data_IF_939059732353
#
_entry.id   IF_939059732353
#
_cell.length_a   1.000
_cell.length_b   1.000
_cell.length_c   1.000
_cell.angle_alpha   90.00
_cell.angle_beta   90.00
_cell.angle_gamma   90.00
#
_symmetry.space_group_name_H-M   'P 1'
#
loop_
_entity.id
_entity.type
_entity.pdbx_description
1 polymer ?
#
# COMPACT_ATOMS: atom_id res chain seq x y z
N UNK A 1 0.87 -4.25 9.57
CA UNK A 1 2.00 -3.81 10.17
C UNK A 1 3.09 -4.89 9.86
N UNK A 2 2.43 -5.79 9.69
CA UNK A 2 3.58 -7.21 9.67
C UNK A 2 4.46 -7.36 8.94
N UNK A 3 4.08 -6.61 7.54
CA UNK A 3 5.05 -6.24 6.67
C UNK A 3 6.80 -5.74 6.80
N UNK A 4 5.55 -4.53 7.44
CA UNK A 4 6.98 -3.21 8.12
C UNK A 4 7.91 -4.11 8.72
N UNK A 5 7.56 -4.78 9.92
CA UNK A 5 8.08 -4.99 11.09
C UNK A 5 9.41 -6.46 10.16
N UNK A 6 8.91 -7.11 9.11
CA UNK A 6 9.39 -8.03 8.79
C UNK A 6 10.49 -7.04 7.64
N UNK A 7 10.18 -6.32 6.93
CA UNK A 7 11.20 -5.43 6.54
C UNK A 7 12.46 -4.52 7.13
N UNK A 8 11.79 -4.51 8.57
CA UNK A 8 12.27 -4.03 9.40
C UNK A 8 13.40 -4.80 9.79
N UNK A 9 13.43 -6.14 10.01
CA UNK A 9 14.18 -7.14 10.57
C UNK A 9 14.94 -7.48 9.39
N UNK A 10 14.53 -7.54 7.89
CA UNK A 10 15.63 -7.40 7.15
C UNK A 10 16.51 -6.25 7.22
N UNK A 11 16.14 -5.37 6.91
CA UNK A 11 17.13 -4.04 6.90
C UNK A 11 18.04 -3.85 8.21
N UNK A 12 17.74 -4.65 9.60
CA UNK A 12 18.42 -4.51 11.09
C UNK A 12 19.59 -5.04 10.48
N UNK A 13 19.43 -6.34 9.82
CA UNK A 13 21.01 -6.95 9.84
C UNK A 13 22.01 -6.51 8.74
N UNK A 14 21.86 -5.56 8.21
CA UNK A 14 22.93 -4.69 7.78
C UNK A 14 22.65 -3.25 7.65
N UNK A 15 23.16 -2.64 8.71
CA UNK A 15 23.84 -1.28 9.10
C UNK A 15 22.66 -0.21 8.35
N UNK A 16 21.71 -0.03 7.73
CA UNK A 16 20.89 0.52 7.41
C UNK A 16 20.34 1.56 8.55
N UNK A 17 20.77 2.81 7.84
CA UNK A 17 19.30 3.67 8.71
C UNK A 17 18.37 3.55 8.32
N UNK A 18 17.72 2.92 9.84
CA UNK A 18 16.17 2.76 9.69
C UNK A 18 15.08 3.58 9.50
N UNK A 19 15.79 4.93 9.94
CA UNK A 19 15.07 6.42 10.07
C UNK A 19 14.95 6.96 8.71
N UNK A 20 16.20 6.85 8.05
CA UNK A 20 16.20 7.34 6.51
C UNK A 20 15.12 6.13 5.78
N UNK A 21 15.15 4.60 5.73
CA UNK A 21 13.81 4.19 5.11
C UNK A 21 12.33 4.31 5.23
N UNK A 22 12.34 4.55 7.35
CA UNK A 22 10.76 5.23 7.49
C UNK A 22 10.77 6.24 6.65
N UNK A 23 11.28 7.22 6.55
CA UNK A 23 11.45 8.59 5.99
C UNK A 23 10.93 8.55 4.31
N UNK A 24 11.72 7.82 3.66
CA UNK A 24 11.61 7.17 2.55
C UNK A 24 10.27 7.09 1.82
N UNK A 25 9.78 6.29 2.68
CA UNK A 25 9.24 5.32 2.41
C UNK A 25 7.38 6.53 2.90
N UNK A 26 7.69 7.34 3.92
CA UNK A 26 6.49 8.10 4.64
C UNK A 26 6.25 9.96 4.13
N UNK A 27 7.89 10.03 3.36
CA UNK A 27 7.72 11.78 3.27
C UNK A 27 6.80 11.45 1.90
N UNK A 28 6.50 11.19 1.14
CA UNK A 28 5.83 11.14 -0.13
C UNK A 28 4.18 11.12 0.29
N UNK A 29 3.59 10.60 1.19
CA UNK A 29 2.67 10.44 1.81
C UNK A 29 2.35 11.99 2.60
N UNK A 30 3.34 12.02 3.30
CA UNK A 30 3.09 13.56 4.07
C UNK A 30 3.11 14.48 3.13
N UNK A 31 3.87 14.77 2.09
CA UNK A 31 3.69 15.74 0.97
C UNK A 31 2.25 15.79 0.51
N UNK A 32 2.14 14.54 0.09
CA UNK A 32 0.66 14.57 -0.45
C UNK A 32 -0.59 14.99 0.61
N UNK A 33 -0.58 15.03 1.87
CA UNK A 33 -1.21 15.20 2.80
C UNK A 33 -1.32 16.64 3.18
N UNK A 34 -0.03 16.88 3.06
CA UNK A 34 0.29 18.93 2.72
C UNK A 34 -0.56 19.50 1.90
N UNK A 35 -0.37 18.81 0.71
CA UNK A 35 -0.73 19.25 -0.67
C UNK A 35 -2.52 19.22 -0.67
N UNK A 36 -3.05 18.40 0.04
CA UNK A 36 -4.50 18.21 0.64
C UNK A 36 -4.82 19.38 1.28
N UNK A 37 -3.89 19.46 2.13
CA UNK A 37 -4.72 20.32 3.73
C UNK A 37 -4.42 21.70 2.63
N UNK A 38 -3.22 22.00 2.05
CA UNK A 38 -2.89 23.26 1.15
C UNK A 38 -4.80 23.52 -0.04
N UNK A 39 -5.02 22.83 -0.44
CA UNK A 39 -6.23 22.46 -1.87
C UNK A 39 -6.91 22.48 -0.32
N UNK A 40 -7.46 22.29 0.78
CA UNK A 40 -8.47 22.22 1.68
C UNK A 40 -8.51 23.93 2.03
N UNK A 41 -7.27 24.41 2.39
CA UNK A 41 -7.58 26.26 2.61
C UNK A 41 -7.35 27.07 1.51
N UNK A 42 -7.00 26.22 0.38
CA UNK A 42 -7.50 27.61 -0.86
C UNK A 42 -8.47 27.31 -1.52
N UNK A 43 -8.97 26.31 -1.82
CA UNK A 43 -10.43 25.49 -2.32
C UNK A 43 -11.33 26.19 -1.16
N UNK A 44 -11.72 27.54 -0.69
CA UNK A 44 -12.50 27.95 -0.57
C UNK A 44 -13.82 27.67 0.23
N UNK A 45 -13.73 27.39 1.60
CA UNK A 45 -14.69 27.45 2.68
C UNK A 45 -16.05 27.61 1.91
N UNK A 46 -16.38 28.39 0.67
CA UNK A 46 -17.44 28.84 -0.38
C UNK A 46 -18.47 27.88 -0.54
N UNK A 47 -17.51 26.54 -1.00
CA UNK A 47 -18.45 25.18 -1.42
C UNK A 47 -19.29 24.34 -0.44
N UNK A 48 -18.55 24.52 0.64
CA UNK A 48 -19.09 23.13 1.34
C UNK A 48 -20.71 23.17 1.87
N UNK A 49 -21.43 24.24 1.36
CA UNK A 49 -22.50 24.46 2.40
C UNK A 49 -23.83 23.69 1.36
N UNK A 50 -23.24 22.33 0.63
CA UNK A 50 -24.36 21.23 -0.13
C UNK A 50 -23.69 19.52 0.27
N UNK A 51 -23.24 19.56 1.50
CA UNK A 51 -23.07 17.90 2.41
C UNK A 51 -24.77 18.33 2.92
N UNK A 52 -25.31 17.44 1.88
CA UNK A 52 -26.68 16.64 2.45
C UNK A 52 -26.39 16.26 4.12
N UNK A 53 -26.96 16.57 4.92
CA UNK A 53 -26.36 15.99 6.08
C UNK A 53 -26.82 14.53 5.88
N UNK A 54 -25.79 13.44 6.36
CA UNK A 54 -26.21 11.99 6.33
C UNK A 54 -27.15 12.16 7.39
N UNK A 55 -28.17 11.42 7.06
CA UNK A 55 -29.16 10.96 8.05
C UNK A 55 -28.42 10.00 8.91
N UNK A 56 -27.94 10.36 10.58
CA UNK A 56 -27.67 9.65 10.98
C UNK A 56 -28.37 8.80 11.77
N UNK A 57 -28.49 7.32 11.09
CA UNK A 57 -29.11 6.37 11.55
C UNK A 57 -28.38 5.75 12.63
N UNK A 58 -28.86 6.12 14.11
CA UNK A 58 -28.08 5.16 15.31
C UNK A 58 -28.14 3.71 14.79
N UNK A 59 -27.27 3.69 14.41
CA UNK A 59 -26.74 2.12 14.15
C UNK A 59 -26.95 1.56 15.68
N UNK A 60 -27.65 0.28 15.95
CA UNK A 60 -27.74 -0.52 16.64
C UNK A 60 -26.04 -1.48 17.09
N UNK A 61 -25.56 -1.66 18.19
CA UNK A 61 -24.37 -1.73 18.23
C UNK A 61 -24.08 -3.18 17.89
N UNK A 62 -25.32 -3.80 17.60
CA UNK A 62 -25.07 -5.51 17.09
C UNK A 62 -24.58 -5.05 15.58
N UNK A 63 -25.63 -4.24 14.79
CA UNK A 63 -25.33 -3.76 13.45
C UNK A 63 -23.82 -3.51 13.34
N UNK A 64 -23.30 -2.91 14.08
CA UNK A 64 -21.43 -1.83 14.09
C UNK A 64 -20.68 -3.39 14.52
N UNK A 65 -21.49 -4.51 15.36
CA UNK A 65 -20.11 -5.36 15.19
C UNK A 65 -20.38 -6.60 13.63
N UNK A 66 -21.45 -6.50 13.55
CA UNK A 66 -21.29 -7.07 11.92
C UNK A 66 -21.35 -6.19 11.17
N UNK A 67 -21.25 -5.30 10.48
CA UNK A 67 -20.19 -4.68 9.59
C UNK A 67 -18.88 -4.72 9.65
N UNK A 68 -18.72 -5.02 11.08
CA UNK A 68 -16.89 -4.62 11.43
C UNK A 68 -16.51 -6.64 11.25
N UNK A 69 -17.11 -7.25 11.64
CA UNK A 69 -16.62 -8.51 11.40
C UNK A 69 -16.96 -8.83 9.67
N UNK A 70 -17.97 -8.30 9.04
CA UNK A 70 -18.07 -8.28 7.40
C UNK A 70 -16.68 -7.78 6.60
N UNK A 71 -16.92 -6.23 7.51
CA UNK A 71 -15.15 -5.72 6.43
C UNK A 71 -13.86 -6.82 7.33
N UNK A 72 -14.05 -7.48 8.38
CA UNK A 72 -12.94 -8.11 8.63
C UNK A 72 -12.88 -9.31 7.30
N UNK A 73 -13.98 -10.36 7.12
CA UNK A 73 -14.18 -11.20 6.29
C UNK A 73 -13.73 -10.99 5.21
N UNK A 74 -14.32 -9.41 4.42
CA UNK A 74 -13.87 -9.04 3.22
C UNK A 74 -12.53 -8.81 3.09
N UNK A 75 -11.86 -8.37 3.99
CA UNK A 75 -10.16 -8.25 3.91
C UNK A 75 -10.12 -9.45 3.87
N UNK A 76 -10.52 -10.74 4.76
CA UNK A 76 -9.24 -11.84 4.56
C UNK A 76 -9.93 -12.71 3.21
N UNK A 77 -10.90 -12.40 2.52
CA UNK A 77 -10.99 -13.19 1.46
C UNK A 77 -10.26 -12.32 0.23
N UNK A 78 -10.13 -11.45 0.48
CA UNK A 78 -9.13 -10.32 -0.44
C UNK A 78 -8.08 -11.30 -0.97
N UNK A 79 -7.16 -11.58 0.59
CA UNK A 79 -6.16 -11.98 0.87
C UNK A 79 -5.70 -12.78 0.62
N UNK A 80 -6.36 -13.93 0.65
CA UNK A 80 -6.49 -15.43 0.47
C UNK A 80 -6.90 -15.36 -1.42
N UNK A 81 -7.69 -14.36 -1.90
CA UNK A 81 -7.51 -14.69 -3.31
C UNK A 81 -6.51 -14.57 -3.97
N UNK A 82 -5.88 -13.37 -3.83
CA UNK A 82 -4.74 -12.83 -4.13
C UNK A 82 -3.08 -13.73 -4.04
N UNK A 83 -3.51 -14.41 -2.79
CA UNK A 83 -1.95 -14.87 -2.21
C UNK A 83 -2.73 -15.95 -3.17
N UNK A 84 -3.20 -16.95 -3.34
CA UNK A 84 -3.59 -18.01 -4.90
C UNK A 84 -3.47 -17.87 -5.72
N UNK A 85 -3.76 -16.41 -6.02
CA UNK A 85 -2.82 -15.65 -7.65
C UNK A 85 -1.89 -15.52 -7.76
N UNK A 86 -1.15 -15.47 -6.71
CA UNK A 86 0.31 -14.99 -6.59
C UNK A 86 0.94 -16.96 -6.46
N UNK A 87 0.60 -17.48 -6.45
CA UNK A 87 0.88 -19.01 -5.71
C UNK A 87 0.90 -19.79 -7.44
N UNK A 88 -0.70 -19.48 -8.31
CA UNK A 88 -0.57 -19.92 -9.66
C UNK A 88 0.20 -19.30 -10.45
N UNK A 89 0.90 -18.25 -10.42
CA UNK A 89 1.69 -17.39 -11.34
C UNK A 89 3.13 -17.90 -11.09
N UNK A 90 3.36 -18.11 -9.81
CA UNK A 90 4.63 -19.23 -9.91
C UNK A 90 4.63 -20.54 -10.16
N UNK A 91 3.71 -21.05 -10.76
CA UNK A 91 3.83 -22.35 -11.14
C UNK A 91 3.88 -22.06 -12.41
N UNK A 92 3.34 -20.91 -13.74
CA UNK A 92 3.56 -20.64 -14.79
C UNK A 92 4.93 -20.52 -15.00
N UNK A 93 5.01 -20.70 -16.52
CA UNK A 93 6.45 -21.09 -16.79
C UNK A 93 7.03 -19.64 -17.68
N UNK A 94 7.09 -18.33 -16.83
CA UNK A 94 7.08 -17.30 -17.02
C UNK A 94 8.98 -17.35 -16.68
N UNK A 95 9.83 -16.20 -17.15
CA UNK A 95 10.98 -15.98 -17.12
C UNK A 95 10.75 -15.70 -15.68
N UNK A 96 11.70 -15.38 -14.78
CA UNK A 96 12.19 -15.50 -13.47
C UNK A 96 11.86 -14.62 -13.27
N UNK A 97 12.55 -13.57 -13.62
CA UNK A 97 12.51 -11.91 -13.37
C UNK A 97 10.61 -11.14 -13.68
N UNK A 98 9.96 -11.69 -14.89
CA UNK A 98 8.80 -11.28 -15.17
C UNK A 98 7.83 -11.79 -13.79
N UNK A 99 7.99 -13.26 -13.49
CA UNK A 99 7.13 -14.01 -12.47
C UNK A 99 7.30 -13.12 -10.85
N UNK A 100 8.54 -12.86 -10.81
CA UNK A 100 8.71 -12.31 -9.02
C UNK A 100 7.78 -10.59 -9.42
N UNK A 101 7.98 -10.18 -10.62
CA UNK A 101 7.88 -8.60 -11.01
C UNK A 101 5.56 -8.93 -10.48
N UNK A 102 5.39 -9.94 -11.61
CA UNK A 102 4.10 -10.03 -11.01
C UNK A 102 3.33 -10.62 -9.94
N UNK A 103 4.24 -11.02 -9.19
CA UNK A 103 4.09 -12.00 -7.97
C UNK A 103 3.93 -11.01 -6.94
N UNK A 104 4.94 -9.70 -6.94
CA UNK A 104 5.07 -8.43 -6.24
C UNK A 104 4.09 -7.32 -6.62
N UNK A 105 3.33 -7.67 -7.75
CA UNK A 105 2.13 -6.77 -8.21
C UNK A 105 0.89 -7.29 -7.40
N UNK A 106 0.92 -8.85 -7.24
CA UNK A 106 -0.58 -8.88 -6.73
C UNK A 106 -0.92 -9.08 -5.20
N UNK A 107 0.58 -9.60 -4.75
CA UNK A 107 1.11 -9.17 -3.17
C UNK A 107 2.21 -9.02 -2.67
N UNK A 108 2.05 -8.23 -1.73
CA UNK A 108 3.36 -7.74 -1.29
C UNK A 108 4.19 -8.48 -0.37
N UNK A 109 3.56 -9.00 0.46
CA UNK A 109 3.78 -9.98 1.86
C UNK A 109 5.15 -10.48 1.11
N UNK A 110 4.95 -11.51 -0.08
CA UNK A 110 5.57 -12.50 -0.52
C UNK A 110 6.48 -11.86 -1.79
N UNK A 111 6.48 -10.62 -2.01
CA UNK A 111 7.29 -9.66 -2.89
C UNK A 111 8.42 -9.34 -1.98
N UNK A 112 8.23 -8.60 -0.93
CA UNK A 112 8.93 -8.13 0.56
C UNK A 112 9.79 -9.42 0.63
N UNK A 113 9.25 -10.91 1.07
CA UNK A 113 10.15 -11.66 1.28
C UNK A 113 10.88 -12.08 0.55
N UNK A 114 10.68 -12.35 -0.98
CA UNK A 114 11.19 -12.97 -2.00
C UNK A 114 12.72 -11.68 -2.58
N UNK A 115 12.38 -10.27 -2.40
CA UNK A 115 13.59 -9.35 -2.57
C UNK A 115 14.03 -9.45 -0.87
N UNK A 116 13.71 -9.18 -0.12
CA UNK A 116 14.41 -9.09 0.91
C UNK A 116 15.89 -10.29 0.81
N UNK A 117 15.28 -12.27 0.46
CA UNK A 117 16.42 -12.78 0.63
C UNK A 117 17.26 -12.72 -0.51
N UNK A 118 17.06 -11.88 -1.84
CA UNK A 118 17.79 -11.88 -3.00
C UNK A 118 19.32 -11.06 -2.71
N UNK A 119 20.10 -11.98 -3.30
CA UNK A 119 21.18 -11.40 -3.10
C UNK A 119 22.16 -10.22 -3.90
N UNK A 120 21.59 -9.15 -3.64
CA UNK A 120 21.66 -8.02 -4.82
C UNK A 120 22.39 -7.14 -3.81
N UNK A 121 22.84 -5.95 -4.32
CA UNK A 121 23.83 -5.36 -3.37
C UNK A 121 22.32 -4.62 -2.38
N UNK A 122 23.13 -4.20 -1.22
CA UNK A 122 22.03 -3.30 -0.17
C UNK A 122 21.06 -2.17 -0.60
N UNK A 123 21.93 -1.80 -1.35
CA UNK A 123 21.56 -0.19 -1.92
C UNK A 123 20.28 -0.71 -2.81
N UNK A 124 20.29 -1.33 -3.99
CA UNK A 124 19.31 -1.78 -4.86
C UNK A 124 17.93 -2.25 -3.76
N UNK A 125 18.37 -3.53 -3.05
CA UNK A 125 17.73 -3.99 -1.97
C UNK A 125 16.50 -3.20 -1.28
N UNK A 126 16.78 -2.03 -1.06
CA UNK A 126 16.62 -0.76 -0.10
C UNK A 126 15.39 0.17 -1.35
N UNK A 127 15.92 0.28 -2.44
CA UNK A 127 15.24 1.13 -3.61
C UNK A 127 13.76 0.00 -3.98
N UNK A 128 13.82 -0.99 -4.00
CA UNK A 128 13.08 -2.56 -4.60
C UNK A 128 12.14 -2.27 -3.16
N UNK A 129 12.54 -2.38 -1.95
CA UNK A 129 11.55 -2.41 -0.82
C UNK A 129 11.07 -1.61 -0.67
N UNK A 130 11.37 -0.23 -0.57
CA UNK A 130 10.76 1.10 -0.19
C UNK A 130 9.66 0.82 -1.82
N UNK A 131 10.12 0.79 -2.82
CA UNK A 131 9.01 1.27 -4.17
C UNK A 131 7.82 -0.46 -3.45
N UNK A 132 7.97 -1.63 -3.93
CA UNK A 132 6.83 -2.62 -3.17
C UNK A 132 6.10 -1.96 -1.93
N UNK A 133 7.12 -1.92 -0.73
CA UNK A 133 6.03 -1.51 0.14
C UNK A 133 5.18 -0.02 0.02
N UNK A 134 5.84 0.83 -0.74
CA UNK A 134 4.59 2.47 -1.19
C UNK A 134 3.42 1.88 -1.65
N UNK A 135 3.65 0.66 -2.89
CA UNK A 135 2.74 0.18 -3.51
C UNK A 135 1.64 -0.45 -3.09
N UNK A 136 2.22 -0.95 -2.10
CA UNK A 136 1.29 -2.32 -1.63
C UNK A 136 0.65 -3.33 -2.08
N UNK A 137 0.65 -3.35 -3.25
CA UNK A 137 0.21 -4.61 -4.49
C UNK A 137 -1.36 -4.46 -4.67
N UNK A 138 -2.02 -5.19 -5.42
CA UNK A 138 -3.21 -5.26 -5.71
C UNK A 138 -4.25 -5.99 -4.81
N UNK A 139 -3.93 -6.64 -3.73
CA UNK A 139 -4.37 -7.15 -2.74
C UNK A 139 -4.61 -5.86 -2.45
N UNK A 140 -3.76 -5.36 -1.28
CA UNK A 140 -4.55 -4.64 -0.49
C UNK A 140 -5.32 -2.97 -1.25
N UNK A 141 -4.84 -2.51 -2.44
CA UNK A 141 -6.02 -1.55 -3.25
C UNK A 141 -7.01 -2.29 -3.36
N UNK A 142 -7.78 -4.08 -3.45
CA UNK A 142 -8.86 -4.28 -3.52
C UNK A 142 -9.43 -4.59 -1.76
N UNK A 143 -8.87 -4.51 -1.03
CA UNK A 143 -8.93 -4.41 0.63
C UNK A 143 -9.56 -3.05 0.87
N UNK A 144 -8.63 -2.38 0.16
CA UNK A 144 -9.17 -0.33 0.50
C UNK A 144 -10.16 -0.58 -0.16
N UNK A 145 -10.59 -0.94 -1.66
CA UNK A 145 -12.07 -0.52 -1.99
C UNK A 145 -13.03 -1.24 -1.58
N UNK A 146 -12.99 -2.22 -0.79
CA UNK A 146 -13.80 -3.27 -0.64
C UNK A 146 -14.62 -2.31 0.45
N UNK A 147 -13.70 -1.88 1.41
CA UNK A 147 -14.28 -1.48 2.77
C UNK A 147 -14.83 0.04 2.76
N UNK A 148 -13.89 0.87 1.47
CA UNK A 148 -14.70 1.98 1.27
C UNK A 148 -15.87 2.11 0.09
N UNK A 149 -16.65 0.90 0.23
CA UNK A 149 -17.75 1.26 -0.94
C UNK A 149 -18.66 2.51 -0.98
N UNK A 150 -18.87 2.99 0.05
CA UNK A 150 -19.45 3.94 0.21
C UNK A 150 -18.96 5.52 -0.42
N UNK A 151 -17.49 5.32 -0.66
CA UNK A 151 -16.57 6.48 -1.49
C UNK A 151 -16.44 5.76 -2.82
N UNK A 152 -16.98 7.23 -3.74
CA UNK A 152 -17.38 6.61 -5.02
C UNK A 152 -15.45 6.98 -5.67
N UNK A 153 -14.72 5.63 -4.61
CA UNK A 153 -13.67 6.22 -5.28
C UNK A 153 -13.11 5.20 -6.59
N UNK A 154 -12.65 5.79 -7.81
CA UNK A 154 -12.32 4.90 -8.48
C UNK A 154 -10.96 4.30 -8.97
N UNK A 155 -11.20 2.46 -8.57
CA UNK A 155 -10.05 1.58 -8.64
C UNK A 155 -8.72 2.45 -9.43
N UNK A 156 -9.14 2.89 -10.52
CA UNK A 156 -7.76 3.01 -11.35
C UNK A 156 -7.06 4.00 -10.82
N UNK A 157 -7.94 5.32 -10.29
CA UNK A 157 -7.14 6.95 -10.06
C UNK A 157 -6.84 6.02 -8.52
N UNK A 158 -7.20 5.33 -8.21
CA UNK A 158 -6.15 5.00 -6.28
C UNK A 158 -4.88 3.89 -6.71
N UNK A 159 -4.87 3.27 -7.61
CA UNK A 159 -4.08 2.26 -8.36
C UNK A 159 -2.80 3.50 -8.72
N UNK A 160 -3.34 4.28 -9.69
CA UNK A 160 -2.27 5.03 -10.22
C UNK A 160 -1.68 6.41 -9.15
N UNK A 161 -2.20 7.20 -8.30
CA UNK A 161 -2.19 7.11 -7.06
C UNK A 161 -0.78 6.36 -6.16
N UNK A 162 -1.23 5.24 -6.44
CA UNK A 162 -0.38 4.70 -5.65
C UNK A 162 1.02 4.07 -5.87
N UNK A 163 1.05 4.00 -7.47
CA UNK A 163 2.02 3.76 -8.16
C UNK A 163 3.08 4.53 -8.45
N UNK A 164 2.32 6.08 -8.77
CA UNK A 164 3.06 7.85 -8.33
C UNK A 164 3.88 7.35 -6.83
N UNK A 165 3.48 6.90 -6.05
CA UNK A 165 3.99 6.91 -4.54
C UNK A 165 5.14 5.92 -4.14
N UNK A 166 4.85 4.95 -5.03
CA UNK A 166 5.69 3.70 -5.18
C UNK A 166 7.09 4.07 -6.26
N UNK A 167 7.23 4.86 -7.17
CA UNK A 167 7.89 5.78 -7.80
C UNK A 167 8.81 6.81 -7.01
N UNK A 168 7.81 7.90 -6.66
CA UNK A 168 8.72 8.66 -5.33
C UNK A 168 9.44 8.13 -3.81
N UNK A 169 8.67 7.32 -3.75
CA UNK A 169 9.57 6.53 -2.44
C UNK A 169 11.12 6.28 -2.58
N UNK A 170 10.95 4.90 -4.00
CA UNK A 170 12.55 4.62 -4.39
C UNK A 170 12.76 5.85 -5.39
N UNK A 171 12.73 6.71 -5.24
CA UNK A 171 13.81 7.68 -6.10
C UNK A 171 14.42 8.45 -5.14
N UNK A 172 13.30 8.88 -3.88
CA UNK A 172 13.79 9.42 -2.36
C UNK A 172 15.13 8.38 -1.97
N UNK A 173 14.46 7.14 -1.86
CA UNK A 173 15.47 6.07 -1.26
C UNK A 173 16.64 5.89 -2.62
N UNK A 174 16.88 5.97 -3.60
CA UNK A 174 18.04 6.39 -4.53
C UNK A 174 18.61 7.26 -3.93
N UNK A 175 18.21 8.85 -3.93
CA UNK A 175 18.84 10.00 -3.59
C UNK A 175 19.68 9.66 -1.87
N UNK A 176 18.65 8.79 -0.86
CA UNK A 176 19.21 9.25 0.31
C UNK A 176 20.62 8.29 0.61
N UNK A 177 20.24 6.99 -0.34
CA UNK A 177 21.75 5.49 -0.28
C UNK A 177 22.65 5.50 -1.13
N UNK A 178 22.75 6.50 -2.38
CA UNK A 178 23.78 6.88 -2.80
C UNK A 178 25.00 7.41 -2.29
#
# INVERSE_FOLDING_TARGET
MFTIGYTLTLILHGNINTLCFFFCLYFPVLCYLFYLFYLFFTKDFLHAHQISHPVSIKKSADQIIFDSLHSIFTIGICIMIFSIGASLISVLPFPFFIKQVLIAIFEITNAVSYFGTMQISSYHKIILLCMITSFGGLSAAAQTISVCKKSRLSFWKYLLVKFLFSLSSGLLAALFFI
#
